data_IF_331512766840
#
_entry.id   IF_331512766840
#
_cell.length_a   1.000
_cell.length_b   1.000
_cell.length_c   1.000
_cell.angle_alpha   90.00
_cell.angle_beta   90.00
_cell.angle_gamma   90.00
#
_symmetry.space_group_name_H-M   'P 1'
#
loop_
_entity.id
_entity.type
_entity.pdbx_description
1 polymer ?
#
# COMPACT_ATOMS: atom_id res chain seq x y z
N UNK A 1 37.32 -40.74 -21.57
CA UNK A 1 35.69 -40.18 -21.78
C UNK A 1 35.57 -39.52 -20.07
N UNK A 2 35.67 -38.13 -19.93
CA UNK A 2 35.64 -37.88 -18.29
C UNK A 2 34.99 -36.38 -18.33
N UNK A 3 35.34 -35.67 -19.33
CA UNK A 3 34.77 -34.34 -19.52
C UNK A 3 33.19 -34.20 -19.66
N UNK A 4 32.68 -35.19 -20.53
CA UNK A 4 30.81 -35.22 -20.09
C UNK A 4 30.59 -34.98 -18.69
N UNK A 5 30.92 -35.92 -17.90
CA UNK A 5 30.74 -35.81 -16.57
C UNK A 5 30.55 -34.84 -15.69
N UNK A 6 32.17 -33.89 -15.91
CA UNK A 6 32.57 -32.58 -15.64
C UNK A 6 31.71 -31.50 -15.98
N UNK A 7 31.48 -31.53 -17.05
CA UNK A 7 30.40 -30.28 -17.68
C UNK A 7 29.01 -30.03 -17.11
N UNK A 8 28.73 -31.74 -16.76
CA UNK A 8 26.97 -31.99 -16.31
C UNK A 8 27.37 -31.85 -14.85
N UNK A 9 28.33 -31.82 -14.40
CA UNK A 9 28.13 -31.73 -12.86
C UNK A 9 28.83 -30.17 -12.30
N UNK A 10 29.38 -29.04 -13.05
CA UNK A 10 29.69 -27.52 -13.44
C UNK A 10 28.09 -26.90 -13.42
N UNK A 11 27.46 -27.81 -14.52
CA UNK A 11 25.66 -27.26 -14.93
C UNK A 11 25.23 -27.08 -13.80
N UNK A 12 24.87 -27.94 -13.05
CA UNK A 12 24.30 -28.53 -11.93
C UNK A 12 24.52 -27.15 -10.82
N UNK A 13 25.49 -26.66 -10.65
CA UNK A 13 26.16 -25.67 -9.83
C UNK A 13 25.78 -24.46 -10.20
N UNK A 14 26.00 -24.42 -11.95
CA UNK A 14 25.59 -23.03 -12.11
C UNK A 14 24.33 -22.48 -11.95
N UNK A 15 23.39 -24.09 -12.27
CA UNK A 15 21.76 -23.61 -12.29
C UNK A 15 21.62 -23.34 -10.35
N UNK A 16 21.80 -24.00 -9.83
CA UNK A 16 22.23 -23.59 -8.10
C UNK A 16 22.44 -22.68 -7.61
N UNK A 17 23.62 -21.62 -8.37
CA UNK A 17 24.38 -20.78 -8.13
C UNK A 17 23.02 -19.68 -8.42
N UNK A 18 22.91 -19.57 -9.63
CA UNK A 18 21.86 -18.68 -10.74
C UNK A 18 20.57 -18.87 -9.32
N UNK A 19 19.87 -20.09 -8.91
CA UNK A 19 18.42 -19.85 -8.01
C UNK A 19 19.00 -19.42 -6.96
N UNK A 20 19.62 -19.63 -6.31
CA UNK A 20 20.65 -18.82 -4.70
C UNK A 20 20.14 -17.18 -5.21
N UNK A 21 20.90 -16.76 -6.46
CA UNK A 21 20.94 -15.29 -6.67
C UNK A 21 19.83 -14.60 -6.84
N UNK A 22 18.63 -15.26 -7.44
CA UNK A 22 17.09 -14.89 -7.38
C UNK A 22 16.94 -15.28 -6.08
N UNK A 23 17.04 -15.96 -5.45
CA UNK A 23 16.40 -16.05 -4.48
C UNK A 23 16.90 -14.79 -3.09
N UNK A 24 18.11 -14.56 -3.48
CA UNK A 24 18.77 -13.75 -2.24
C UNK A 24 18.18 -12.40 -2.81
N UNK A 25 18.11 -11.73 -4.37
CA UNK A 25 17.63 -10.95 -5.06
C UNK A 25 16.17 -10.54 -4.90
N UNK A 26 15.22 -11.80 -4.74
CA UNK A 26 13.97 -11.54 -4.43
C UNK A 26 14.04 -11.19 -2.20
N UNK A 27 15.04 -11.42 -1.68
CA UNK A 27 14.99 -11.37 -0.68
C UNK A 27 15.27 -9.74 -0.19
N UNK A 28 16.17 -9.60 -1.01
CA UNK A 28 16.39 -7.72 -0.71
C UNK A 28 15.62 -7.32 -0.99
N UNK A 29 14.73 -7.46 -1.90
CA UNK A 29 13.58 -6.30 -2.56
C UNK A 29 12.41 -6.66 -1.71
N UNK A 30 12.26 -7.97 -0.87
CA UNK A 30 11.08 -7.82 0.17
C UNK A 30 11.72 -6.88 1.26
N UNK A 31 13.51 -7.20 1.95
CA UNK A 31 13.71 -6.21 2.64
C UNK A 31 13.82 -4.95 2.63
N UNK A 32 14.06 -4.31 1.36
CA UNK A 32 14.07 -3.11 0.75
C UNK A 32 12.57 -2.30 0.85
N UNK A 33 11.91 -3.29 0.30
CA UNK A 33 10.04 -3.50 0.65
C UNK A 33 9.70 -2.50 1.68
N UNK A 34 10.16 -4.07 2.85
CA UNK A 34 9.56 -3.46 4.08
C UNK A 34 9.99 -2.52 4.88
N UNK A 35 11.55 -1.69 4.44
CA UNK A 35 12.21 -0.58 5.02
C UNK A 35 11.71 0.41 4.88
N UNK A 36 11.38 0.83 3.30
CA UNK A 36 10.59 1.59 2.54
C UNK A 36 9.49 1.77 3.04
N UNK A 37 8.24 0.57 3.71
CA UNK A 37 6.71 1.20 3.60
C UNK A 37 7.05 1.44 5.42
N UNK A 38 7.99 1.41 6.23
CA UNK A 38 8.41 1.70 7.70
C UNK A 38 9.00 2.84 7.66
N UNK A 39 10.04 3.77 6.76
CA UNK A 39 10.67 4.36 6.71
C UNK A 39 10.46 6.10 6.18
N UNK A 40 9.18 5.49 4.88
CA UNK A 40 9.67 6.64 4.08
C UNK A 40 7.50 6.79 4.02
N UNK A 41 7.48 8.36 4.18
CA UNK A 41 5.61 8.11 4.12
C UNK A 41 4.95 7.83 2.59
N UNK A 42 4.03 7.43 3.02
CA UNK A 42 3.40 6.62 2.32
C UNK A 42 3.56 5.93 0.56
N UNK A 43 4.68 4.92 1.15
CA UNK A 43 5.32 3.86 0.44
C UNK A 43 4.16 2.73 0.89
N UNK A 44 3.40 2.64 2.11
CA UNK A 44 2.87 1.57 2.25
C UNK A 44 0.86 1.82 1.13
N UNK A 45 1.09 3.33 1.56
CA UNK A 45 -0.21 3.58 0.41
C UNK A 45 0.18 3.75 -0.85
N UNK A 46 0.83 3.78 -1.71
CA UNK A 46 1.72 3.70 -3.28
C UNK A 46 1.73 1.88 -3.02
N UNK A 47 2.02 1.21 -2.39
CA UNK A 47 1.89 -0.43 -1.93
C UNK A 47 0.76 -0.59 -2.13
N UNK A 48 -0.68 -0.54 -1.11
CA UNK A 48 -1.58 -0.83 -1.00
C UNK A 48 -2.65 -0.78 -2.22
N UNK A 49 -2.25 0.71 -3.05
CA UNK A 49 -3.44 1.02 -4.22
C UNK A 49 -2.56 -0.12 -5.10
N UNK A 50 -0.82 -0.72 -5.55
CA UNK A 50 -0.84 -1.35 -6.62
C UNK A 50 -1.22 -2.71 -6.54
N UNK A 51 -1.46 -3.25 -5.23
CA UNK A 51 -1.74 -4.40 -4.44
C UNK A 51 -3.58 -4.84 -5.17
N UNK A 52 -4.23 -3.62 -4.66
CA UNK A 52 -5.17 -3.48 -4.88
C UNK A 52 -5.88 -3.70 -6.21
N UNK A 53 -5.44 -2.77 -6.81
CA UNK A 53 -5.61 -2.39 -8.74
C UNK A 53 -5.15 -3.43 -9.00
N UNK A 54 -4.31 -4.36 -8.72
CA UNK A 54 -3.75 -5.58 -9.44
C UNK A 54 -4.56 -7.25 -8.79
N UNK A 55 -5.10 -6.96 -7.80
CA UNK A 55 -5.79 -7.37 -7.72
C UNK A 55 -7.36 -7.26 -8.52
N UNK A 56 -7.98 -6.06 -8.52
CA UNK A 56 -9.18 -6.05 -9.42
C UNK A 56 -8.98 -6.27 -11.29
N UNK A 57 -7.69 -5.97 -11.08
CA UNK A 57 -7.32 -6.33 -12.79
C UNK A 57 -7.17 -7.80 -12.86
N UNK A 58 -6.85 -8.69 -12.49
CA UNK A 58 -6.39 -10.03 -12.31
C UNK A 58 -7.82 -10.94 -12.17
N UNK A 59 -8.53 -10.83 -10.86
CA UNK A 59 -9.74 -10.97 -10.55
C UNK A 59 -10.82 -10.83 -11.13
N UNK A 60 -10.51 -10.31 -12.08
CA UNK A 60 -12.02 -9.46 -12.89
C UNK A 60 -13.27 -8.56 -12.11
N UNK A 61 -12.98 -8.15 -10.93
CA UNK A 61 -13.89 -7.75 -10.12
C UNK A 61 -14.12 -6.39 -10.45
N UNK A 62 -15.54 -6.04 -10.66
CA UNK A 62 -15.92 -4.51 -10.81
C UNK A 62 -17.29 -4.38 -10.37
N UNK A 63 -17.88 -2.65 -11.04
CA UNK A 63 -18.48 -2.61 -10.48
C UNK A 63 -20.20 -3.11 -10.65
N UNK A 64 -19.51 -3.96 -12.04
CA UNK A 64 -21.57 -4.41 -12.19
C UNK A 64 -21.44 -5.64 -11.33
N UNK A 65 -20.70 -6.30 -10.33
CA UNK A 65 -20.51 -6.76 -8.89
C UNK A 65 -19.93 -5.78 -8.06
N UNK A 66 -20.92 -5.15 -7.53
CA UNK A 66 -21.33 -3.94 -6.69
C UNK A 66 -20.76 -4.30 -5.44
N UNK A 67 -21.41 -5.91 -4.59
CA UNK A 67 -21.08 -6.35 -3.11
C UNK A 67 -19.40 -6.25 -3.60
N UNK A 68 -19.33 -7.60 -4.30
CA UNK A 68 -17.53 -8.16 -4.28
C UNK A 68 -16.89 -6.92 -4.34
N UNK A 69 -17.16 -5.78 -5.18
CA UNK A 69 -16.17 -4.68 -5.24
C UNK A 69 -15.98 -3.84 -3.99
N UNK A 70 -17.22 -3.26 -3.55
CA UNK A 70 -17.34 -3.21 -2.00
C UNK A 70 -16.45 -3.66 -0.98
N UNK A 71 -17.09 -5.20 -0.51
CA UNK A 71 -16.54 -5.75 0.27
C UNK A 71 -14.53 -5.75 0.31
N UNK A 72 -14.04 -6.04 -1.41
CA UNK A 72 -12.91 -5.64 -1.81
C UNK A 72 -11.99 -4.74 -1.08
N UNK A 73 -13.10 -3.14 -1.35
CA UNK A 73 -12.23 -1.91 -1.14
C UNK A 73 -12.64 -2.07 0.33
N UNK A 74 -13.13 -2.32 0.66
CA UNK A 74 -13.07 -2.00 2.71
C UNK A 74 -12.48 -3.02 3.54
N UNK A 75 -12.31 -3.78 2.76
CA UNK A 75 -11.37 -4.85 3.28
C UNK A 75 -9.75 -4.23 3.30
N UNK A 76 -9.65 -4.22 1.78
CA UNK A 76 -8.30 -3.36 1.42
C UNK A 76 -7.94 -1.58 1.97
N UNK A 77 -8.66 -0.60 2.57
CA UNK A 77 -8.94 -0.09 2.92
C UNK A 77 -8.41 -0.53 4.92
N UNK A 78 -8.95 -1.53 5.06
CA UNK A 78 -8.67 -1.86 6.50
C UNK A 78 -7.45 -2.42 6.61
N UNK A 79 -6.97 -3.06 5.77
CA UNK A 79 -5.21 -3.03 5.48
C UNK A 79 -4.28 -2.05 5.09
N UNK A 80 -4.90 -1.12 4.46
CA UNK A 80 -4.40 0.43 4.41
C UNK A 80 -4.05 1.24 5.20
N UNK A 81 -5.19 1.11 6.21
CA UNK A 81 -4.73 2.00 7.71
C UNK A 81 -4.08 1.08 8.68
N UNK A 82 -4.06 -0.20 8.70
CA UNK A 82 -3.38 -1.08 9.52
C UNK A 82 -1.66 -1.34 8.73
N UNK A 83 -1.76 -0.57 7.83
CA UNK A 83 0.63 -0.35 6.97
C UNK A 83 0.38 0.73 7.18
N UNK A 84 -0.27 1.97 6.60
CA UNK A 84 -0.14 3.41 6.59
C UNK A 84 -0.82 4.19 7.84
N UNK A 85 -0.34 4.13 9.34
CA UNK A 85 -0.60 4.67 10.33
C UNK A 85 0.16 6.22 10.58
N UNK A 86 0.98 6.22 9.58
CA UNK A 86 1.57 7.43 9.53
C UNK A 86 1.06 8.76 8.34
N UNK A 87 0.20 7.99 7.82
CA UNK A 87 -0.06 8.36 6.20
C UNK A 87 1.04 8.53 4.88
N UNK A 88 0.58 9.49 3.94
CA UNK A 88 1.14 10.11 3.39
C UNK A 88 0.98 11.25 3.50
N UNK A 89 2.02 12.63 2.45
CA UNK A 89 1.75 13.75 2.67
C UNK A 89 0.33 14.22 1.71
N UNK A 90 -0.13 13.97 1.14
CA UNK A 90 -1.17 14.10 0.41
C UNK A 90 -2.53 13.50 0.92
N UNK A 91 -2.59 12.75 1.59
CA UNK A 91 -4.29 12.52 2.61
C UNK A 91 -3.34 12.89 3.75
N UNK A 92 -2.15 13.49 4.56
CA UNK A 92 -2.33 14.36 5.55
C UNK A 92 -2.91 15.93 5.13
N UNK A 93 -2.81 16.42 4.07
CA UNK A 93 -3.44 17.37 3.76
C UNK A 93 -4.68 18.32 4.37
N UNK A 94 -5.62 17.15 3.60
CA UNK A 94 -7.05 17.55 4.22
C UNK A 94 -7.10 17.28 5.87
N UNK A 95 -6.47 17.28 6.38
CA UNK A 95 -6.08 17.25 8.03
C UNK A 95 -5.76 18.47 8.32
N UNK A 96 -4.90 19.32 7.45
CA UNK A 96 -4.38 20.71 7.43
C UNK A 96 -4.98 21.30 7.31
N UNK A 97 -6.42 21.23 5.85
CA UNK A 97 -7.13 22.26 5.39
C UNK A 97 -8.37 22.22 6.46
N UNK A 98 -8.80 21.28 7.17
CA UNK A 98 -9.89 21.26 7.65
C UNK A 98 -9.84 21.79 9.28
N UNK A 99 -8.03 21.63 9.66
CA UNK A 99 -8.28 21.64 11.09
C UNK A 99 -6.86 22.64 11.32
N UNK A 100 -6.40 23.42 10.23
CA UNK A 100 -5.50 24.57 10.42
C UNK A 100 -5.41 25.66 9.77
N UNK A 101 -4.45 26.60 9.96
CA UNK A 101 -4.64 27.93 8.97
C UNK A 101 -4.47 27.79 7.57
N UNK A 102 -4.77 29.03 7.13
CA UNK A 102 -4.28 28.55 5.89
C UNK A 102 -2.63 28.38 5.07
N UNK A 103 -2.08 27.56 4.61
CA UNK A 103 -0.92 27.00 4.79
C UNK A 103 0.07 26.09 5.49
N UNK A 104 -0.78 25.43 6.94
CA UNK A 104 -0.21 24.69 7.57
C UNK A 104 -0.16 23.21 6.81
N UNK A 105 0.77 22.35 7.46
CA UNK A 105 1.14 21.03 7.19
C UNK A 105 0.76 20.29 8.38
N UNK A 106 0.38 18.76 7.87
CA UNK A 106 0.43 17.61 9.23
C UNK A 106 1.64 17.70 9.86
N UNK A 107 2.10 17.54 10.78
CA UNK A 107 3.81 16.86 11.06
C UNK A 107 3.37 15.63 11.95
N UNK A 108 3.79 14.37 11.53
CA UNK A 108 3.75 13.43 12.27
C UNK A 108 4.91 13.35 13.23
N UNK A 109 4.96 12.75 14.27
CA UNK A 109 6.26 12.82 16.08
C UNK A 109 5.83 11.54 16.22
N UNK A 110 6.88 10.79 15.93
CA UNK A 110 6.93 9.08 16.40
C UNK A 110 7.90 9.06 17.46
N UNK A 111 6.82 8.48 18.52
CA UNK A 111 7.48 8.38 19.65
C UNK A 111 7.87 6.59 20.02
N UNK A 112 9.04 5.84 20.23
CA UNK A 112 8.81 4.63 19.78
C UNK A 112 9.12 4.71 21.75
N UNK A 113 8.55 3.77 22.42
CA UNK A 113 8.90 3.13 23.88
C UNK A 113 9.19 1.55 23.86
N UNK A 114 10.45 0.98 24.62
CA UNK A 114 10.95 0.15 25.12
C UNK A 114 10.28 -0.38 26.52
N UNK A 115 9.63 -1.72 26.72
CA UNK A 115 9.30 -1.84 28.04
C UNK A 115 8.65 -3.07 27.91
N UNK A 116 9.33 -4.28 29.06
CA UNK A 116 8.48 -5.60 28.93
C UNK A 116 8.41 -6.50 28.09
N UNK A 117 9.60 -6.56 27.17
CA UNK A 117 9.44 -6.89 26.04
C UNK A 117 9.24 -6.54 25.00
N UNK A 118 8.18 -5.50 25.27
CA UNK A 118 7.40 -5.26 24.11
C UNK A 118 7.82 -4.31 23.29
N UNK A 119 7.90 -3.50 21.98
CA UNK A 119 8.03 -2.01 21.64
C UNK A 119 6.72 -1.51 21.26
N UNK A 120 6.37 -0.51 21.83
CA UNK A 120 5.11 0.51 21.17
C UNK A 120 5.24 1.92 20.94
N UNK A 121 4.58 1.88 19.71
CA UNK A 121 5.07 3.06 18.85
C UNK A 121 3.63 3.76 18.78
N UNK A 122 4.05 5.03 18.52
CA UNK A 122 2.80 5.97 19.30
C UNK A 122 2.96 7.05 18.19
N UNK A 123 2.05 7.59 17.49
CA UNK A 123 2.24 9.12 16.60
C UNK A 123 1.53 9.72 17.05
N UNK A 124 2.19 10.68 17.67
CA UNK A 124 1.35 12.25 17.92
C UNK A 124 1.19 13.05 16.81
N UNK A 125 -0.16 13.66 16.23
CA UNK A 125 -0.28 14.13 14.50
C UNK A 125 -0.53 15.72 14.88
N UNK A 126 0.48 16.56 14.69
CA UNK A 126 0.43 17.77 14.99
C UNK A 126 0.28 18.66 13.77
N UNK A 127 -0.52 19.78 13.95
CA UNK A 127 -1.22 20.48 12.40
C UNK A 127 -0.15 22.05 13.22
N UNK A 128 1.09 22.11 12.18
CA UNK A 128 1.90 23.34 11.90
C UNK A 128 1.54 24.36 11.01
N UNK A 129 2.05 25.51 11.53
CA UNK A 129 1.72 26.76 10.93
C UNK A 129 2.91 26.88 9.32
N UNK A 130 2.30 27.93 8.87
CA UNK A 130 3.32 28.55 8.12
C UNK A 130 4.74 28.89 8.78
N UNK A 131 4.77 29.26 10.38
CA UNK A 131 5.83 29.95 10.84
C UNK A 131 6.32 28.79 12.07
N UNK A 132 6.35 27.82 11.84
CA UNK A 132 6.85 26.78 12.48
C UNK A 132 6.01 26.04 13.75
N UNK A 133 4.58 27.07 14.33
CA UNK A 133 4.03 27.04 15.64
C UNK A 133 3.11 25.99 15.74
N UNK A 134 3.11 24.67 16.38
CA UNK A 134 1.67 23.86 16.84
C UNK A 134 0.44 24.67 17.02
N UNK A 135 -0.66 24.64 16.05
CA UNK A 135 -1.17 25.05 16.18
C UNK A 135 -2.42 24.13 16.82
N UNK A 136 -2.27 22.95 16.86
CA UNK A 136 -3.19 22.01 17.53
C UNK A 136 -2.49 20.39 17.06
N UNK A 137 -2.67 19.79 18.25
CA UNK A 137 -2.34 18.36 18.41
C UNK A 137 -3.92 17.79 17.86
N UNK A 138 -3.67 16.61 17.11
CA UNK A 138 -4.99 15.52 16.79
C UNK A 138 -4.61 14.41 17.55
N UNK A 139 -5.75 13.64 18.15
CA UNK A 139 -5.87 12.32 18.58
C UNK A 139 -5.79 11.08 17.76
N UNK A 140 -4.78 10.01 17.45
CA UNK A 140 -4.83 9.31 16.58
C UNK A 140 -6.06 8.58 15.94
N UNK A 141 -6.54 8.49 17.39
CA UNK A 141 -8.60 8.06 17.27
C UNK A 141 -9.19 8.38 16.19
N UNK A 142 -9.07 10.04 15.80
CA UNK A 142 -9.67 10.44 15.10
C UNK A 142 -9.13 10.18 13.97
N UNK A 143 -7.70 10.67 13.47
CA UNK A 143 -6.96 10.50 12.16
C UNK A 143 -7.27 8.86 11.31
N UNK A 144 -7.65 8.26 12.21
CA UNK A 144 -7.40 6.20 11.86
C UNK A 144 -8.88 6.49 10.89
N UNK A 145 -10.06 6.51 11.63
CA UNK A 145 -11.71 6.41 10.89
C UNK A 145 -11.44 7.23 9.70
N UNK A 146 -10.86 8.35 10.04
CA UNK A 146 -10.91 9.18 8.71
C UNK A 146 -9.98 9.04 7.43
N UNK A 147 -8.93 8.25 8.10
CA UNK A 147 -8.13 7.30 6.89
C UNK A 147 -8.58 6.39 6.17
N UNK A 148 -9.23 5.49 6.97
CA UNK A 148 -10.49 4.42 6.23
C UNK A 148 -11.48 4.90 5.56
N UNK A 149 -11.79 6.24 5.42
CA UNK A 149 -12.51 6.99 4.35
C UNK A 149 -11.59 7.41 3.54
N UNK A 150 -10.61 7.97 3.68
CA UNK A 150 -9.59 8.13 2.14
C UNK A 150 -8.86 7.28 1.52
N UNK A 151 -8.91 5.95 2.09
CA UNK A 151 -8.86 4.48 1.04
C UNK A 151 -10.00 4.32 0.75
N UNK A 152 -11.04 4.35 1.38
CA UNK A 152 -12.19 4.32 0.78
C UNK A 152 -12.34 4.71 -1.01
N UNK A 153 -12.18 6.06 -0.51
CA UNK A 153 -12.17 6.88 -1.61
C UNK A 153 -11.28 6.72 -2.87
N UNK A 154 -9.95 6.48 -2.24
CA UNK A 154 -9.09 6.41 -3.46
C UNK A 154 -9.43 5.63 -3.96
N UNK A 155 -9.34 4.12 -2.92
CA UNK A 155 -9.26 2.57 -4.04
C UNK A 155 -10.97 2.58 -4.95
N UNK A 156 -12.05 3.13 -4.41
CA UNK A 156 -13.14 3.70 -5.32
C UNK A 156 -12.77 4.42 -6.41
N UNK A 157 -12.16 5.01 -6.84
CA UNK A 157 -12.24 6.14 -7.84
C UNK A 157 -10.72 5.26 -8.56
N UNK A 158 -9.78 3.90 -7.86
CA UNK A 158 -8.87 3.33 -8.65
C UNK A 158 -9.71 1.97 -9.41
N UNK A 159 -10.58 1.76 -8.60
CA UNK A 159 -11.72 0.95 -9.29
C UNK A 159 -12.26 1.04 -10.29
N UNK A 160 -13.30 2.52 -10.11
CA UNK A 160 -13.54 2.81 -11.55
C UNK A 160 -12.71 3.44 -12.60
N UNK A 161 -11.92 3.92 -12.65
CA UNK A 161 -10.44 4.05 -13.53
C UNK A 161 -10.22 2.66 -13.98
N UNK A 162 -10.04 1.44 -13.08
CA UNK A 162 -10.06 0.40 -13.86
C UNK A 162 -11.15 -0.37 -14.91
N UNK A 163 -12.38 -0.01 -13.94
CA UNK A 163 -13.95 -0.45 -14.86
C UNK A 163 -13.77 0.11 -15.96
N UNK A 164 -13.02 1.34 -16.23
CA UNK A 164 -13.66 2.04 -17.63
C UNK A 164 -12.41 1.78 -18.78
N UNK A 165 -11.36 1.67 -18.27
CA UNK A 165 -10.30 1.18 -18.57
C UNK A 165 -10.46 -0.30 -19.32
N UNK A 166 -11.05 -1.37 -18.47
CA UNK A 166 -11.41 -2.86 -18.86
C UNK A 166 -12.67 -2.42 -19.82
N UNK A 167 -14.00 -1.69 -19.59
CA UNK A 167 -14.94 -1.57 -20.78
C UNK A 167 -14.55 -1.04 -21.88
N UNK A 168 -13.19 0.28 -22.51
CA UNK A 168 -13.30 0.68 -23.12
C UNK A 168 -12.18 -0.24 -23.87
N UNK A 169 -11.69 -1.03 -23.23
CA UNK A 169 -10.64 -2.06 -24.17
C UNK A 169 -11.06 -2.76 -25.00
N UNK A 170 -12.87 -3.02 -25.52
CA UNK A 170 -13.68 -4.02 -26.37
C UNK A 170 -12.91 -5.35 -26.31
N UNK A 171 -12.20 -5.63 -25.25
CA UNK A 171 -11.81 -7.57 -25.24
C UNK A 171 -13.25 -7.80 -24.40
N UNK A 172 -14.35 -8.08 -24.64
CA UNK A 172 -15.30 -9.03 -24.12
C UNK A 172 -14.26 -10.64 -23.63
N UNK A 173 -14.35 -9.86 -22.23
CA UNK A 173 -13.42 -10.81 -21.45
C UNK A 173 -14.31 -11.93 -20.28
N UNK A 174 -15.97 -11.24 -20.47
CA UNK A 174 -16.77 -12.44 -20.07
C UNK A 174 -17.14 -13.86 -20.67
N UNK A 175 -16.95 -14.75 -20.16
CA UNK A 175 -16.91 -16.25 -20.22
C UNK A 175 -19.00 -15.60 -20.54
N UNK A 176 -19.30 -16.57 -22.02
CA UNK A 176 -20.47 -16.08 -22.73
C UNK A 176 -22.22 -16.21 -21.72
N UNK A 177 -21.84 -16.82 -20.57
CA UNK A 177 -22.90 -17.18 -19.55
C UNK A 177 -22.73 -16.09 -18.96
N UNK A 178 -22.95 -14.89 -18.79
CA UNK A 178 -22.73 -13.75 -17.67
C UNK A 178 -23.52 -12.84 -18.00
N UNK A 179 -24.55 -13.04 -19.56
CA UNK A 179 -25.44 -11.97 -19.71
C UNK A 179 -27.12 -12.43 -19.14
N UNK A 180 -27.25 -13.97 -18.53
CA UNK A 180 -28.74 -14.05 -18.03
C UNK A 180 -28.75 -13.95 -16.34
#
# INVERSE_FOLDING_TARGET
MQTGTITKVLGIFAIAAAVIACFSLAGLGLMYGIYGVISIDGVASIFVLMVCSAIFWFTKVDWRKPEATAIMISFMSFVGICLDSRGNPIYNQPFAWLLGSRGSYLQIKETVTHGGGSTGVNYEFQVINLYGANERTISGWFVIPLRFVEYLIVLSIAATIITVIRNRSGRNWLPDNARE
#
